data_IF_223782922901
#
_entry.id   IF_223782922901
#
_cell.length_a   1.000
_cell.length_b   1.000
_cell.length_c   1.000
_cell.angle_alpha   90.00
_cell.angle_beta   90.00
_cell.angle_gamma   90.00
#
_symmetry.space_group_name_H-M   'P 1'
#
loop_
_entity.id
_entity.type
_entity.pdbx_description
1 polymer ?
#
# COMPACT_ATOMS: atom_id res chain seq x y z
N UNK A 1 -11.66 -15.14 23.33
CA UNK A 1 -12.32 -13.91 22.75
C UNK A 1 -11.68 -12.50 23.40
N UNK A 2 -11.67 -11.81 22.33
CA UNK A 2 -11.01 -9.85 22.40
C UNK A 2 -11.95 -9.28 23.47
N UNK A 3 -11.50 -8.13 23.92
CA UNK A 3 -12.20 -6.99 23.93
C UNK A 3 -11.41 -5.70 23.57
N UNK A 4 -11.94 -4.68 24.22
CA UNK A 4 -11.10 -3.33 23.47
C UNK A 4 -10.06 -3.27 24.16
N UNK A 5 -9.62 -3.60 25.17
CA UNK A 5 -8.83 -3.33 26.14
C UNK A 5 -7.14 -4.14 25.33
N UNK A 6 -7.77 -4.98 24.52
CA UNK A 6 -6.75 -5.70 23.88
C UNK A 6 -5.91 -5.34 22.79
N UNK A 7 -6.54 -4.29 22.32
CA UNK A 7 -6.40 -3.59 20.87
C UNK A 7 -4.62 -3.34 20.61
N UNK A 8 -3.79 -2.85 20.16
CA UNK A 8 -2.68 -2.07 20.51
C UNK A 8 -2.83 -0.78 19.19
N UNK A 9 -2.90 0.23 19.75
CA UNK A 9 -2.59 1.28 19.16
C UNK A 9 -1.57 1.86 18.96
N UNK A 10 -1.04 2.32 17.34
CA UNK A 10 -0.01 2.70 17.64
C UNK A 10 0.08 4.07 16.57
N UNK A 11 0.32 5.03 17.17
CA UNK A 11 0.45 6.49 16.25
C UNK A 11 0.96 6.60 14.94
N UNK A 12 0.17 6.85 14.18
CA UNK A 12 0.97 6.98 12.39
C UNK A 12 1.51 8.45 12.46
N UNK A 13 2.58 7.76 11.76
CA UNK A 13 3.40 9.19 11.07
C UNK A 13 4.17 9.26 10.26
N UNK A 14 4.65 10.58 9.38
CA UNK A 14 4.67 10.57 7.89
C UNK A 14 5.85 9.82 7.45
N UNK A 15 6.71 9.20 8.06
CA UNK A 15 7.65 8.06 7.95
C UNK A 15 6.96 7.27 7.32
N UNK A 16 5.29 6.44 7.62
CA UNK A 16 5.25 5.27 7.19
C UNK A 16 4.54 5.23 5.79
N UNK A 17 3.82 6.76 5.92
CA UNK A 17 3.59 7.18 4.48
C UNK A 17 4.72 6.93 2.88
N UNK A 18 5.53 7.58 3.16
CA UNK A 18 6.89 7.58 2.89
C UNK A 18 7.27 5.86 2.49
N UNK A 19 7.78 5.50 3.34
CA UNK A 19 7.93 4.08 3.45
C UNK A 19 6.99 2.96 2.47
N UNK A 20 5.26 3.46 2.63
CA UNK A 20 4.73 3.18 1.89
C UNK A 20 4.58 3.26 0.34
N UNK A 21 5.19 4.45 0.26
CA UNK A 21 5.23 5.18 -1.24
C UNK A 21 6.25 4.64 -2.47
N UNK A 22 7.40 4.64 -1.15
CA UNK A 22 8.45 4.26 -1.63
C UNK A 22 8.61 2.77 -2.21
N UNK A 23 7.80 2.05 -1.39
CA UNK A 23 7.40 0.47 -2.16
C UNK A 23 6.44 0.14 -2.91
N UNK A 24 5.30 1.30 -2.97
CA UNK A 24 4.52 1.55 -4.15
C UNK A 24 4.80 1.61 -5.43
N UNK A 25 5.74 2.58 -5.23
CA UNK A 25 6.07 3.18 -7.07
C UNK A 25 7.44 2.02 -7.42
N UNK A 26 8.18 0.94 -6.34
CA UNK A 26 8.81 0.14 -6.81
C UNK A 26 8.21 -1.16 -7.31
N UNK A 27 7.42 -1.47 -6.60
CA UNK A 27 5.89 -2.47 -7.20
C UNK A 27 5.22 -2.58 -8.21
N UNK A 28 5.15 -1.17 -8.65
CA UNK A 28 4.35 -0.71 -9.37
C UNK A 28 4.29 -1.47 -10.74
N UNK A 29 5.18 -1.88 -11.38
CA UNK A 29 5.02 -2.76 -12.82
C UNK A 29 4.51 -4.48 -12.70
N UNK A 30 4.70 -4.42 -11.14
CA UNK A 30 4.39 -5.79 -10.83
C UNK A 30 3.01 -6.19 -10.09
N UNK A 31 2.51 -5.27 -9.68
CA UNK A 31 1.29 -5.33 -9.30
C UNK A 31 0.02 -5.73 -9.94
N UNK A 32 -0.49 -6.85 -9.28
CA UNK A 32 -1.60 -7.48 -10.28
C UNK A 32 -3.14 -7.16 -9.36
N UNK A 33 -3.98 -7.00 -10.67
CA UNK A 33 -5.10 -6.13 -10.48
C UNK A 33 -6.04 -6.62 -10.26
N UNK A 34 -6.30 -7.52 -8.87
CA UNK A 34 -7.36 -8.55 -8.31
C UNK A 34 -8.76 -7.76 -8.02
N UNK A 35 -8.64 -6.32 -7.83
CA UNK A 35 -9.57 -6.07 -6.90
C UNK A 35 -10.34 -4.41 -7.84
N UNK A 36 -9.86 -4.40 -8.55
CA UNK A 36 -9.92 -3.48 -9.77
C UNK A 36 -10.31 -1.51 -8.90
N UNK A 37 -11.27 -0.45 -9.64
CA UNK A 37 -10.34 0.16 -9.28
C UNK A 37 -9.70 1.56 -9.44
N UNK A 38 -9.87 2.64 -9.49
CA UNK A 38 -8.83 3.64 -9.85
C UNK A 38 -7.11 3.27 -9.34
N UNK A 39 -6.52 3.27 -10.40
CA UNK A 39 -4.93 2.52 -9.97
C UNK A 39 -4.31 3.70 -8.86
N UNK A 40 -5.30 4.41 -8.67
CA UNK A 40 -4.51 5.56 -7.52
C UNK A 40 -5.27 4.85 -6.40
N UNK A 41 -6.10 4.37 -5.81
CA UNK A 41 -6.72 3.77 -4.28
C UNK A 41 -6.09 2.45 -4.23
N UNK A 42 -5.52 1.50 -5.33
CA UNK A 42 -4.76 0.25 -5.31
C UNK A 42 -3.44 1.13 -4.76
N UNK A 43 -2.89 1.85 -5.54
CA UNK A 43 -1.62 2.59 -4.80
C UNK A 43 -1.43 2.90 -3.05
N UNK A 44 -2.49 3.57 -2.72
CA UNK A 44 -2.81 3.82 -1.56
C UNK A 44 -3.21 2.58 -0.71
N UNK A 45 -3.99 1.64 -0.99
CA UNK A 45 -3.45 0.29 -0.49
C UNK A 45 -2.72 -0.01 0.04
N UNK A 46 -1.49 0.00 -0.88
CA UNK A 46 -0.08 -0.34 -1.12
C UNK A 46 0.44 0.05 0.00
N UNK A 47 0.40 1.51 -0.09
CA UNK A 47 1.10 2.24 0.93
C UNK A 47 0.31 2.12 2.51
N UNK A 48 -0.81 1.95 2.54
CA UNK A 48 -1.71 1.68 3.64
C UNK A 48 -1.09 0.62 4.15
N UNK A 49 -1.23 -1.12 3.64
CA UNK A 49 -0.16 -1.98 4.09
C UNK A 49 0.94 -2.11 4.17
N UNK A 50 1.83 -1.28 3.46
CA UNK A 50 3.31 -1.17 4.14
C UNK A 50 3.62 -0.36 5.24
N UNK A 51 2.96 0.40 5.39
CA UNK A 51 2.73 1.32 6.86
C UNK A 51 2.45 0.48 7.88
N UNK A 52 1.14 -0.05 7.43
CA UNK A 52 0.76 -1.19 9.04
C UNK A 52 1.97 -1.45 9.36
N UNK A 53 2.39 -2.55 8.50
CA UNK A 53 3.43 -3.69 8.13
C UNK A 53 5.00 -3.09 9.04
N UNK A 54 5.40 -2.16 8.64
CA UNK A 54 6.72 -1.24 8.85
C UNK A 54 6.28 -1.40 10.60
N UNK A 55 4.69 -0.19 10.77
CA UNK A 55 4.45 -0.07 12.13
C UNK A 55 4.50 -1.07 13.32
N UNK A 56 4.01 -2.25 12.99
CA UNK A 56 3.96 -3.68 13.25
C UNK A 56 5.52 -4.32 13.72
N UNK A 57 6.31 -4.26 12.64
CA UNK A 57 8.11 -4.59 12.98
C UNK A 57 8.14 -3.64 13.96
N UNK A 58 8.54 -2.55 14.33
CA UNK A 58 8.76 -1.37 15.38
C UNK A 58 8.43 -1.80 16.42
N UNK A 59 6.85 -2.21 16.07
CA UNK A 59 6.36 -2.55 17.59
C UNK A 59 7.17 -3.57 18.09
N UNK A 60 6.99 -4.58 17.31
CA UNK A 60 8.13 -5.89 17.56
C UNK A 60 8.91 -5.94 18.16
N UNK A 61 10.04 -5.31 17.74
CA UNK A 61 11.45 -4.43 18.19
C UNK A 61 11.24 -3.54 19.69
N UNK A 62 10.90 -2.56 19.55
CA UNK A 62 10.56 -2.17 20.61
C UNK A 62 9.85 -3.30 22.14
N UNK A 63 9.08 -3.76 21.97
CA UNK A 63 8.71 -5.11 22.94
C UNK A 63 9.48 -6.32 23.37
N UNK A 64 10.66 -6.23 22.66
CA UNK A 64 11.66 -7.24 21.88
C UNK A 64 10.90 -8.94 22.21
N UNK A 65 9.94 -8.64 21.00
CA UNK A 65 8.98 -10.00 20.45
C UNK A 65 10.34 -10.26 19.12
N UNK A 66 10.77 -11.84 19.49
CA UNK A 66 11.61 -12.70 18.72
C UNK A 66 10.91 -12.64 17.06
N UNK A 67 11.14 -11.81 15.99
CA UNK A 67 10.95 -11.91 15.16
C UNK A 67 11.40 -12.11 13.76
N UNK A 68 11.26 -12.80 12.69
CA UNK A 68 12.01 -12.89 11.38
C UNK A 68 11.60 -11.68 10.48
N UNK A 69 12.46 -10.87 9.37
CA UNK A 69 11.76 -10.46 8.37
C UNK A 69 12.27 -11.91 7.58
N UNK A 70 11.49 -12.91 7.06
CA UNK A 70 11.73 -13.66 5.87
C UNK A 70 11.98 -12.87 5.00
N UNK A 71 13.20 -12.03 4.50
CA UNK A 71 13.59 -11.77 3.51
C UNK A 71 12.77 -10.83 3.04
N UNK A 72 13.20 -9.33 2.63
CA UNK A 72 12.60 -8.60 1.83
C UNK A 72 12.43 -8.89 0.51
N UNK A 73 11.79 -9.67 -0.15
CA UNK A 73 11.38 -10.14 -1.60
C UNK A 73 11.83 -9.21 -2.02
N UNK A 74 12.63 -9.88 -3.25
CA UNK A 74 12.93 -8.59 -4.26
C UNK A 74 11.31 -8.17 -4.83
N UNK A 75 11.06 -6.67 -5.11
CA UNK A 75 10.44 -5.97 -5.34
C UNK A 75 9.80 -6.04 -6.87
N UNK A 76 10.39 -6.77 -7.40
CA UNK A 76 9.88 -7.95 -8.93
C UNK A 76 9.18 -9.05 -8.15
N UNK A 77 9.21 -9.48 -7.24
CA UNK A 77 8.34 -10.87 -6.82
C UNK A 77 6.94 -9.85 -6.03
N UNK A 78 5.76 -10.77 -6.40
CA UNK A 78 4.50 -10.18 -6.28
C UNK A 78 4.01 -10.46 -4.82
N UNK A 79 4.17 -9.15 -4.00
CA UNK A 79 4.07 -8.72 -2.31
C UNK A 79 4.39 -9.75 -1.67
N UNK A 80 5.56 -9.73 -1.10
CA UNK A 80 5.86 -10.34 -0.28
C UNK A 80 7.05 -9.84 0.92
N UNK A 81 5.89 -9.14 1.85
CA UNK A 81 7.20 -8.92 3.20
C UNK A 81 6.62 -9.75 4.51
N UNK A 82 6.87 -10.74 4.00
CA UNK A 82 6.55 -12.11 5.31
C UNK A 82 7.29 -11.51 6.28
N UNK A 83 6.75 -11.27 7.71
CA UNK A 83 7.11 -11.14 9.11
C UNK A 83 7.06 -12.49 9.09
N UNK A 84 7.47 -13.26 10.08
CA UNK A 84 7.47 -14.45 10.65
C UNK A 84 7.68 -14.34 12.63
N UNK A 85 6.71 -15.01 13.07
CA UNK A 85 6.39 -14.97 14.42
C UNK A 85 7.11 -16.34 14.54
N UNK A 86 7.79 -17.08 15.61
CA UNK A 86 7.77 -18.58 15.96
C UNK A 86 8.15 -18.90 14.89
N UNK A 87 8.69 -18.45 13.94
CA UNK A 87 8.51 -19.93 12.68
C UNK A 87 7.36 -19.90 11.42
N UNK A 88 6.10 -18.71 12.33
CA UNK A 88 5.24 -18.77 11.38
C UNK A 88 4.75 -18.02 10.45
N UNK A 89 4.56 -17.72 9.15
CA UNK A 89 4.36 -16.08 8.56
C UNK A 89 2.98 -15.88 9.24
N UNK A 90 3.15 -14.27 8.80
CA UNK A 90 2.36 -13.29 9.09
C UNK A 90 1.65 -12.86 8.28
N UNK A 91 0.55 -12.85 7.88
CA UNK A 91 -0.14 -11.88 6.69
C UNK A 91 -0.95 -11.12 7.37
N UNK A 92 -0.57 -9.59 7.38
CA UNK A 92 -1.66 -8.61 7.95
C UNK A 92 -2.45 -8.25 7.03
N UNK A 93 -3.99 -8.58 7.22
CA UNK A 93 -4.92 -7.58 6.74
C UNK A 93 -5.50 -6.30 7.87
N UNK A 94 -4.51 -5.42 6.71
CA UNK A 94 -5.16 -3.88 6.94
C UNK A 94 -6.99 -3.38 6.59
N UNK A 95 -7.53 -2.33 7.16
CA UNK A 95 -8.40 -2.09 6.41
C UNK A 95 -8.57 -0.17 6.90
N UNK A 96 -8.51 0.34 5.93
CA UNK A 96 -8.36 1.63 6.12
C UNK A 96 -9.87 2.67 6.22
N UNK A 97 -9.92 3.12 7.42
CA UNK A 97 -11.46 3.79 7.67
C UNK A 97 -10.85 5.35 7.27
N UNK A 98 -12.02 5.78 5.86
CA UNK A 98 -11.78 7.38 5.23
C UNK A 98 -12.61 8.22 5.77
N UNK A 99 -13.77 7.18 6.15
CA UNK A 99 -15.30 8.53 6.72
C UNK A 99 -14.78 8.95 7.45
N UNK A 100 -14.93 10.31 8.07
CA UNK A 100 -15.13 11.02 8.94
C UNK A 100 -16.16 11.13 10.12
N UNK A 101 -17.19 10.17 9.90
CA UNK A 101 -18.01 9.18 10.91
C UNK A 101 -17.34 8.35 11.56
N UNK A 102 -17.09 7.60 10.64
CA UNK A 102 -16.24 6.36 11.23
C UNK A 102 -15.09 6.78 11.97
N UNK A 103 -14.04 7.54 11.35
CA UNK A 103 -12.81 7.97 12.17
C UNK A 103 -13.17 8.58 13.70
N UNK A 104 -14.18 9.44 13.54
CA UNK A 104 -14.56 10.19 14.86
C UNK A 104 -15.32 8.94 16.03
N UNK A 105 -16.60 8.19 15.35
CA UNK A 105 -16.89 7.07 16.34
C UNK A 105 -15.69 5.95 16.42
N UNK A 106 -15.15 5.32 15.57
CA UNK A 106 -14.42 4.94 16.17
C UNK A 106 -13.25 5.70 17.29
N UNK A 107 -12.48 6.79 17.15
CA UNK A 107 -11.69 7.45 18.18
C UNK A 107 -12.49 7.91 19.25
N UNK A 108 -13.58 7.97 19.44
CA UNK A 108 -14.29 7.60 21.02
C UNK A 108 -14.69 6.52 21.64
N UNK A 109 -15.10 4.84 20.67
CA UNK A 109 -15.98 4.08 20.94
C UNK A 109 -14.65 2.95 20.00
N UNK A 110 -13.63 2.58 20.91
CA UNK A 110 -13.09 1.89 20.09
C UNK A 110 -13.53 0.29 19.97
N UNK A 111 -14.36 0.11 20.94
CA UNK A 111 -14.93 -0.96 21.40
C UNK A 111 -15.95 -1.79 19.78
N UNK A 112 -16.29 -0.43 19.25
CA UNK A 112 -17.19 -0.40 18.08
C UNK A 112 -16.83 -1.87 16.54
N UNK A 113 -15.48 -2.11 17.14
CA UNK A 113 -14.39 -2.56 16.29
C UNK A 113 -14.52 -4.01 16.62
N UNK A 114 -15.03 -4.44 17.37
CA UNK A 114 -15.33 -5.99 18.03
C UNK A 114 -15.98 -6.60 17.30
N UNK A 115 -17.54 -5.80 16.85
CA UNK A 115 -18.84 -6.23 16.25
C UNK A 115 -18.17 -6.50 14.31
N UNK A 116 -17.17 -5.17 14.10
CA UNK A 116 -16.62 -5.47 12.87
C UNK A 116 -16.17 -6.69 12.13
N UNK A 117 -16.29 -7.05 10.62
CA UNK A 117 -15.80 -8.08 10.07
C UNK A 117 -14.23 -8.37 9.97
N UNK A 118 -13.77 -9.10 10.86
CA UNK A 118 -11.86 -10.01 10.22
C UNK A 118 -12.20 -10.41 8.76
N UNK A 119 -11.50 -9.71 7.57
CA UNK A 119 -12.06 -10.46 6.05
C UNK A 119 -10.88 -11.30 5.51
N UNK A 120 -11.17 -11.95 5.08
CA UNK A 120 -9.68 -12.63 3.90
C UNK A 120 -10.70 -13.27 3.07
N UNK A 121 -10.14 -12.62 1.76
CA UNK A 121 -10.61 -13.13 0.26
C UNK A 121 -10.70 -14.72 0.47
N UNK A 122 -11.83 -15.25 -0.24
CA UNK A 122 -12.39 -16.65 -0.61
C UNK A 122 -10.81 -17.27 -1.29
N UNK A 123 -10.18 -16.50 -2.13
CA UNK A 123 -8.90 -16.79 -3.28
C UNK A 123 -7.56 -17.76 -2.23
N UNK A 124 -7.42 -16.12 -1.54
CA UNK A 124 -6.37 -16.16 -0.75
C UNK A 124 -6.21 -17.78 0.86
N UNK A 125 -7.68 -18.16 0.93
CA UNK A 125 -7.70 -18.85 2.08
C UNK A 125 -7.48 -20.41 1.47
N UNK A 126 -7.74 -20.27 -0.01
CA UNK A 126 -7.97 -21.44 -0.89
C UNK A 126 -6.25 -21.60 -1.32
N UNK A 127 -5.32 -20.43 -1.67
CA UNK A 127 -3.95 -19.89 -1.89
C UNK A 127 -3.16 -21.53 -1.12
N UNK A 128 -2.25 -22.12 -1.22
CA UNK A 128 -1.01 -22.45 -0.83
C UNK A 128 0.32 -22.05 -0.01
N UNK A 129 0.20 -20.31 -0.46
CA UNK A 129 1.00 -20.08 0.18
C UNK A 129 1.39 -19.54 1.63
N UNK A 130 0.41 -20.20 2.53
CA UNK A 130 0.50 -19.83 3.96
C UNK A 130 -0.11 -21.47 4.04
N UNK A 131 0.75 -22.11 5.33
CA UNK A 131 0.02 -23.16 6.05
C UNK A 131 -0.83 -23.25 6.97
N UNK A 132 -1.49 -24.05 7.61
CA UNK A 132 -2.70 -23.92 8.76
C UNK A 132 -2.05 -23.39 9.64
N UNK A 133 -0.99 -23.29 10.35
CA UNK A 133 -0.48 -22.68 11.24
C UNK A 133 -0.09 -21.37 11.53
N UNK A 134 0.43 -20.65 10.23
CA UNK A 134 0.70 -19.02 9.44
C UNK A 134 -0.57 -18.79 10.39
N UNK A 135 -0.11 -17.44 10.57
CA UNK A 135 -0.74 -16.27 11.40
C UNK A 135 -1.52 -15.03 10.03
N UNK A 136 -3.24 -14.87 10.56
CA UNK A 136 -3.93 -13.95 9.78
C UNK A 136 -3.71 -12.44 11.20
N UNK A 137 -3.18 -11.65 11.05
CA UNK A 137 -3.27 -10.34 12.25
C UNK A 137 -4.19 -9.34 11.63
N UNK A 138 -5.39 -9.00 12.23
CA UNK A 138 -5.76 -7.70 11.18
C UNK A 138 -6.02 -6.70 12.10
N UNK A 139 -5.71 -5.64 11.43
CA UNK A 139 -5.29 -4.28 11.49
C UNK A 139 -6.55 -3.31 10.91
N UNK A 140 -6.83 -2.32 11.70
CA UNK A 140 -7.70 -0.73 11.41
C UNK A 140 -6.55 0.14 11.01
N UNK A 141 -6.53 1.24 10.19
CA UNK A 141 -5.92 2.48 10.06
C UNK A 141 -6.99 3.80 10.12
N UNK A 142 -7.10 4.60 10.68
CA UNK A 142 -7.71 6.01 10.23
C UNK A 142 -7.09 6.88 9.67
N UNK A 143 -7.84 6.57 8.57
CA UNK A 143 -6.75 8.26 7.97
C UNK A 143 -7.75 8.84 6.63
N UNK A 144 -7.25 10.16 6.07
CA UNK A 144 -7.80 10.75 5.42
C UNK A 144 -6.94 10.45 4.21
N UNK A 145 -7.82 10.86 3.04
CA UNK A 145 -6.99 10.88 1.61
C UNK A 145 -7.88 11.84 0.75
N UNK A 146 -7.14 12.16 -0.27
CA UNK A 146 -7.87 13.29 -1.06
C UNK A 146 -8.24 12.28 -2.82
N UNK A 147 -9.34 12.35 -2.44
CA UNK A 147 -9.22 11.18 -3.75
C UNK A 147 -10.19 11.81 -4.99
N UNK A 148 -10.27 13.28 -4.79
CA UNK A 148 -10.53 14.11 -6.01
C UNK A 148 -9.95 15.57 -6.03
N UNK A 149 -10.18 15.79 -6.78
CA UNK A 149 -9.50 17.24 -6.93
C UNK A 149 -10.05 18.11 -5.59
N UNK A 150 -10.84 18.23 -5.37
CA UNK A 150 -11.67 19.14 -4.32
C UNK A 150 -11.16 19.15 -3.59
N UNK A 151 -10.65 17.20 -3.11
CA UNK A 151 -10.14 17.17 -1.83
C UNK A 151 -8.66 17.82 -2.13
N UNK A 152 -8.14 17.74 -3.10
CA UNK A 152 -6.27 17.83 -3.44
C UNK A 152 -6.54 19.51 -2.86
N UNK A 153 -7.16 20.01 -3.53
CA UNK A 153 -6.67 21.69 -3.31
C UNK A 153 -7.61 22.21 -1.96
N UNK A 154 -7.84 21.28 -1.35
CA UNK A 154 -7.80 21.80 -0.02
C UNK A 154 -6.72 21.60 0.56
N UNK A 155 -6.15 20.43 0.24
CA UNK A 155 -5.11 20.16 1.22
C UNK A 155 -3.43 20.39 0.40
N UNK A 156 -3.49 21.03 -0.70
CA UNK A 156 -2.50 22.25 -1.15
C UNK A 156 -2.64 23.56 -0.04
N UNK A 157 -4.28 24.14 -0.37
CA UNK A 157 -4.47 25.17 0.33
C UNK A 157 -4.14 25.40 1.72
N UNK A 158 -3.82 24.21 2.14
CA UNK A 158 -3.85 23.60 3.82
C UNK A 158 -2.18 23.33 3.64
N UNK A 159 -1.32 23.69 2.85
CA UNK A 159 0.15 23.68 3.01
C UNK A 159 0.29 21.75 3.44
N UNK A 160 -0.58 20.94 3.12
CA UNK A 160 -0.38 19.53 3.71
C UNK A 160 0.30 18.55 2.22
N UNK A 161 1.51 17.96 3.20
CA UNK A 161 2.03 16.59 2.02
C UNK A 161 1.03 16.49 1.15
N UNK A 162 1.82 16.35 -0.32
CA UNK A 162 1.12 15.56 -1.11
C UNK A 162 2.34 14.65 -2.17
N UNK A 163 1.60 13.65 -2.71
CA UNK A 163 2.70 12.73 -3.37
C UNK A 163 2.04 12.27 -4.77
N UNK A 164 1.91 13.37 -5.96
CA UNK A 164 1.28 13.43 -7.54
C UNK A 164 2.05 12.13 -7.86
N UNK A 165 1.70 10.96 -8.62
CA UNK A 165 1.47 10.12 -9.33
C UNK A 165 0.95 9.81 -10.66
N UNK A 166 1.83 9.49 -11.52
CA UNK A 166 1.09 9.28 -12.91
C UNK A 166 1.64 7.41 -13.29
N UNK A 167 0.79 6.37 -13.53
CA UNK A 167 1.57 5.32 -13.27
C UNK A 167 1.13 5.13 -15.34
N UNK A 168 2.82 4.43 -15.68
CA UNK A 168 2.83 4.61 -17.74
C UNK A 168 1.61 3.33 -17.64
N UNK A 169 1.50 3.30 -18.94
CA UNK A 169 0.43 2.18 -19.91
C UNK A 169 1.54 1.12 -19.88
N UNK A 170 1.20 -0.40 -19.67
CA UNK A 170 1.46 -1.39 -19.53
C UNK A 170 3.03 -1.57 -20.50
N UNK A 171 2.70 -0.91 -21.60
CA UNK A 171 3.75 -0.95 -22.87
C UNK A 171 5.02 -0.17 -22.23
N UNK A 172 4.80 0.58 -21.62
CA UNK A 172 6.12 1.33 -20.72
C UNK A 172 6.47 0.93 -19.74
N UNK A 173 5.35 0.40 -18.79
CA UNK A 173 5.75 -0.03 -17.48
C UNK A 173 6.65 -1.46 -17.04
N UNK A 174 6.20 -2.25 -17.83
CA UNK A 174 6.44 -3.82 -18.93
C UNK A 174 6.31 -4.10 -19.80
N UNK A 175 7.21 -3.95 -20.93
CA UNK A 175 7.41 -3.85 -21.94
C UNK A 175 7.85 -5.66 -22.52
N UNK A 176 7.20 -5.79 -23.35
CA UNK A 176 7.22 -7.31 -23.77
C UNK A 176 8.70 -7.61 -24.19
N UNK A 177 9.73 -6.46 -25.03
CA UNK A 177 10.96 -6.51 -25.17
C UNK A 177 12.19 -6.07 -23.93
N UNK A 178 12.63 -6.51 -23.49
CA UNK A 178 13.50 -6.29 -22.83
C UNK A 178 14.42 -5.09 -23.38
N UNK A 179 14.30 -3.97 -23.80
CA UNK A 179 15.35 -3.04 -24.29
C UNK A 179 15.46 -1.78 -24.08
N UNK A 180 16.26 -0.71 -24.67
CA UNK A 180 16.29 0.44 -24.07
C UNK A 180 15.00 1.19 -24.77
N UNK A 181 14.50 2.02 -23.68
CA UNK A 181 13.43 3.09 -24.29
C UNK A 181 13.61 3.82 -24.84
N UNK A 182 15.30 4.01 -25.11
CA UNK A 182 15.89 5.05 -25.81
C UNK A 182 15.82 6.08 -25.20
N UNK A 183 16.72 7.79 -25.45
CA UNK A 183 16.85 9.16 -24.89
C UNK A 183 15.27 9.27 -25.02
N UNK A 184 14.52 9.29 -23.43
CA UNK A 184 13.49 9.55 -23.44
C UNK A 184 13.81 11.29 -23.20
N UNK A 185 12.17 11.94 -23.94
CA UNK A 185 12.31 13.28 -24.22
C UNK A 185 11.13 13.92 -23.96
N UNK A 186 10.91 14.86 -22.86
CA UNK A 186 10.02 15.16 -21.78
C UNK A 186 9.70 17.03 -22.26
N UNK A 187 8.74 17.12 -22.44
CA UNK A 187 8.38 18.14 -22.27
C UNK A 187 6.88 18.71 -21.35
N UNK A 188 6.72 19.86 -20.54
CA UNK A 188 5.54 20.57 -20.31
C UNK A 188 5.15 21.45 -21.20
N UNK A 189 4.13 21.80 -21.28
CA UNK A 189 3.02 22.97 -21.52
C UNK A 189 2.18 23.96 -20.35
N UNK A 190 3.57 23.97 -19.32
CA UNK A 190 2.72 24.99 -17.81
C UNK A 190 3.07 26.23 -17.60
N UNK A 191 2.98 26.96 -16.79
CA UNK A 191 2.99 28.01 -16.82
C UNK A 191 4.15 28.51 -16.03
N UNK A 192 5.01 27.79 -15.36
CA UNK A 192 5.88 27.20 -14.51
C UNK A 192 6.80 26.15 -14.45
N UNK A 193 7.80 25.94 -13.83
CA UNK A 193 8.99 25.09 -14.22
C UNK A 193 8.14 23.78 -13.27
N UNK A 194 8.47 22.47 -13.47
CA UNK A 194 8.22 21.61 -12.84
C UNK A 194 9.57 20.55 -12.82
N UNK A 195 9.63 19.92 -11.34
CA UNK A 195 10.16 18.74 -11.06
C UNK A 195 9.71 17.43 -11.21
N UNK A 196 10.06 17.19 -12.35
CA UNK A 196 9.52 15.48 -12.19
C UNK A 196 10.74 14.47 -11.95
N UNK A 197 9.94 13.52 -11.39
CA UNK A 197 10.59 11.97 -10.85
C UNK A 197 10.07 11.09 -11.94
N UNK A 198 10.92 10.34 -12.36
CA UNK A 198 10.82 9.42 -13.62
C UNK A 198 11.39 8.19 -13.17
N UNK A 199 10.17 6.90 -12.52
CA UNK A 199 11.15 5.97 -11.75
C UNK A 199 10.48 4.57 -13.26
N UNK A 200 11.41 3.80 -12.98
CA UNK A 200 11.61 2.85 -13.65
C UNK A 200 12.80 1.83 -13.38
N UNK A 201 13.03 0.99 -14.36
CA UNK A 201 13.94 0.15 -14.25
C UNK A 201 15.14 0.08 -15.48
N UNK A 202 16.35 -0.32 -15.08
CA UNK A 202 17.39 -0.26 -15.74
C UNK A 202 17.73 -1.29 -16.95
N UNK A 203 18.67 -1.99 -17.36
CA UNK A 203 19.18 -3.53 -18.05
C UNK A 203 19.16 -4.72 -16.98
N UNK A 204 19.24 -4.32 -16.21
CA UNK A 204 19.42 -5.04 -14.85
C UNK A 204 18.19 -5.48 -14.32
N UNK A 205 17.15 -5.01 -14.86
CA UNK A 205 15.52 -5.03 -13.75
C UNK A 205 15.91 -4.40 -12.88
N UNK A 206 16.87 -3.77 -12.14
CA UNK A 206 17.09 -3.02 -11.17
C UNK A 206 16.58 -1.34 -10.96
N UNK A 207 15.69 -1.17 -9.54
CA UNK A 207 14.56 -0.28 -9.96
C UNK A 207 15.43 1.01 -9.47
N UNK A 208 15.46 1.75 -10.24
CA UNK A 208 16.10 3.76 -10.62
C UNK A 208 14.92 4.56 -10.76
N UNK A 209 15.32 6.18 -10.55
CA UNK A 209 14.48 6.80 -10.47
C UNK A 209 15.78 8.06 -11.12
N UNK A 210 15.13 9.13 -11.69
CA UNK A 210 15.89 10.49 -12.30
C UNK A 210 14.79 11.27 -11.72
N UNK A 211 15.68 12.69 -11.25
CA UNK A 211 14.86 14.09 -10.92
C UNK A 211 15.06 14.62 -12.46
N UNK A 212 14.07 15.43 -12.95
CA UNK A 212 14.17 16.49 -14.39
C UNK A 212 13.63 17.41 -14.06
N UNK A 213 13.88 18.69 -14.23
CA UNK A 213 14.01 19.99 -14.36
C UNK A 213 12.96 20.42 -15.83
N UNK A 214 11.55 20.62 -15.83
CA UNK A 214 11.10 20.73 -17.36
C UNK A 214 10.46 22.45 -16.97
N UNK A 215 11.25 22.74 -17.88
CA UNK A 215 11.09 24.05 -18.00
C UNK A 215 9.37 24.90 -19.15
N UNK A 216 9.45 25.70 -18.73
CA UNK A 216 8.08 25.50 -19.60
C UNK A 216 7.99 25.70 -21.23
N UNK A 217 7.25 24.68 -21.75
CA UNK A 217 7.66 24.58 -23.18
C UNK A 217 9.09 24.30 -24.17
N UNK A 218 9.53 23.77 -22.73
CA UNK A 218 11.04 23.46 -23.27
C UNK A 218 11.13 21.81 -23.52
N UNK A 219 12.10 21.46 -24.36
CA UNK A 219 12.46 20.39 -24.29
C UNK A 219 13.44 19.81 -23.42
N UNK A 220 13.21 18.90 -22.33
CA UNK A 220 14.81 18.23 -21.72
C UNK A 220 14.46 16.88 -21.88
N UNK A 221 16.05 16.24 -22.03
CA UNK A 221 16.10 14.93 -21.94
C UNK A 221 16.22 14.04 -20.70
N UNK A 222 16.14 12.85 -20.06
CA UNK A 222 16.34 11.93 -19.49
C UNK A 222 17.70 11.11 -19.74
N UNK A 223 18.64 11.38 -19.03
CA UNK A 223 20.09 11.25 -18.90
C UNK A 223 20.18 9.55 -18.63
N UNK A 224 19.14 9.15 -18.04
CA UNK A 224 19.31 7.50 -18.01
C UNK A 224 18.95 6.62 -19.02
N UNK A 225 19.08 5.25 -18.64
CA UNK A 225 18.67 4.44 -19.89
C UNK A 225 17.64 3.53 -18.84
N UNK A 226 16.48 4.12 -19.57
CA UNK A 226 15.51 3.05 -18.79
C UNK A 226 14.64 2.24 -20.00
N UNK A 227 14.75 0.75 -19.47
CA UNK A 227 14.16 -0.48 -20.19
C UNK A 227 12.92 -0.53 -19.77
N UNK A 228 12.61 -0.34 -18.81
CA UNK A 228 10.74 0.40 -18.24
C UNK A 228 11.09 1.60 -17.62
N UNK A 229 9.77 2.25 -18.02
CA UNK A 229 9.23 3.61 -17.44
C UNK A 229 8.03 3.07 -16.85
N UNK A 230 8.09 2.68 -15.78
CA UNK A 230 6.99 3.16 -14.67
C UNK A 230 5.94 3.71 -13.98
N UNK A 231 6.27 4.93 -14.05
CA UNK A 231 5.85 6.24 -13.11
C UNK A 231 6.48 7.43 -13.53
N UNK A 232 4.97 8.50 -13.77
CA UNK A 232 5.95 9.93 -13.40
C UNK A 232 5.19 10.13 -11.72
N UNK A 233 6.22 11.45 -11.12
CA UNK A 233 5.84 11.75 -9.77
C UNK A 233 6.49 13.27 -9.82
N UNK A 234 5.50 14.32 -9.16
CA UNK A 234 5.96 15.48 -8.74
C UNK A 234 5.69 15.63 -7.52
N UNK A 235 6.29 16.90 -6.96
CA UNK A 235 5.21 17.39 -5.85
C UNK A 235 4.59 18.76 -6.29
N UNK A 236 4.75 18.95 -7.02
CA UNK A 236 3.59 20.32 -7.30
C UNK A 236 2.82 20.02 -8.72
N UNK A 237 1.59 20.00 -8.28
CA UNK A 237 0.82 19.86 -9.26
C UNK A 237 1.01 20.46 -10.72
N UNK A 238 1.39 20.15 -11.30
CA UNK A 238 1.35 20.67 -13.23
C UNK A 238 0.01 21.29 -13.91
N UNK A 239 -0.08 23.23 -14.26
CA UNK A 239 -1.30 23.46 -14.54
C UNK A 239 -2.01 23.33 -16.26
N UNK A 240 -0.66 22.19 -16.36
CA UNK A 240 -0.86 22.02 -17.94
C UNK A 240 -0.21 20.43 -18.34
N UNK A 241 -0.24 20.06 -19.86
CA UNK A 241 -0.32 18.97 -20.11
C UNK A 241 1.77 18.13 -19.97
N UNK A 242 1.61 17.13 -19.46
CA UNK A 242 3.21 16.49 -19.48
C UNK A 242 3.37 15.66 -20.36
N UNK A 243 4.07 15.97 -21.23
CA UNK A 243 4.38 14.74 -22.98
C UNK A 243 5.79 14.16 -22.03
N UNK A 244 5.93 12.74 -22.43
CA UNK A 244 7.23 11.80 -22.50
C UNK A 244 6.53 11.15 -23.47
N UNK A 245 7.99 11.48 -24.42
CA UNK A 245 8.13 10.92 -25.91
C UNK A 245 9.44 9.76 -25.40
N UNK A 246 9.25 8.21 -26.30
CA UNK A 246 9.63 7.28 -26.04
C UNK A 246 10.57 7.14 -28.10
N UNK A 247 11.64 7.02 -28.07
CA UNK A 247 12.22 6.35 -29.53
C UNK A 247 11.86 5.57 -30.11
N UNK A 248 12.17 4.41 -28.76
CA UNK A 248 11.84 3.06 -29.36
C UNK A 248 10.48 2.55 -29.25
N UNK A 249 9.31 3.16 -28.71
CA UNK A 249 8.06 2.77 -28.56
C UNK A 249 7.49 3.50 -29.80
N UNK A 250 7.71 4.78 -30.07
CA UNK A 250 7.26 5.72 -30.98
C UNK A 250 6.59 6.95 -30.70
N UNK A 251 5.79 6.56 -29.67
CA UNK A 251 4.40 7.12 -29.19
C UNK A 251 4.87 8.44 -28.24
N UNK A 252 4.63 9.43 -27.69
CA UNK A 252 4.46 10.34 -26.92
C UNK A 252 2.89 10.05 -26.18
N UNK A 253 3.32 9.81 -24.78
CA UNK A 253 2.32 9.31 -23.55
C UNK A 253 2.35 11.02 -22.77
N UNK A 254 0.97 10.93 -23.73
CA UNK A 254 0.54 13.13 -22.91
C UNK A 254 -0.26 12.98 -21.35
N UNK A 255 -0.12 13.53 -20.19
CA UNK A 255 -0.54 13.35 -19.10
C UNK A 255 -0.91 14.86 -18.84
N UNK A 256 -2.57 14.67 -18.94
CA UNK A 256 -3.17 15.90 -18.47
C UNK A 256 -2.84 16.63 -17.08
N UNK A 257 -3.55 17.49 -16.20
CA UNK A 257 -3.23 17.82 -14.92
C UNK A 257 -4.67 16.73 -13.98
N UNK A 258 -6.01 16.65 -14.70
CA UNK A 258 -6.50 15.83 -13.86
C UNK A 258 -6.07 14.25 -13.88
N UNK A 259 -5.26 13.76 -14.66
CA UNK A 259 -4.78 12.71 -14.57
C UNK A 259 -3.73 11.90 -13.20
N UNK A 260 -2.94 12.85 -12.63
CA UNK A 260 -2.66 13.21 -11.59
C UNK A 260 -3.16 12.82 -10.65
N UNK A 261 -2.73 11.63 -10.11
CA UNK A 261 -2.86 11.29 -8.40
C UNK A 261 -2.50 11.12 -7.62
N UNK A 262 -2.87 12.19 -6.02
CA UNK A 262 -2.14 12.00 -4.97
C UNK A 262 -2.28 10.60 -4.35
N UNK A 263 -1.68 9.72 -3.82
CA UNK A 263 -1.46 8.81 -3.15
C UNK A 263 -0.80 8.93 -1.67
N UNK A 264 -0.65 10.20 -1.12
CA UNK A 264 -0.43 10.36 0.40
C UNK A 264 -1.45 9.72 1.07
N UNK A 265 -1.17 9.25 2.28
CA UNK A 265 -1.72 9.07 3.37
C UNK A 265 -2.12 10.21 4.48
N UNK A 266 -3.43 10.47 4.83
CA UNK A 266 -2.99 11.57 6.45
C UNK A 266 -3.36 10.32 7.20
N UNK A 267 -2.79 9.86 7.81
CA UNK A 267 -2.67 8.82 8.88
C UNK A 267 -3.04 9.44 10.56
N UNK A 268 -3.82 8.34 10.57
CA UNK A 268 -3.93 9.38 12.27
C UNK A 268 -3.61 8.06 13.33
N UNK A 269 -3.91 7.34 13.48
CA UNK A 269 -3.68 5.87 13.80
C UNK A 269 -3.83 4.70 13.41
N UNK A 270 -3.00 3.28 13.41
CA UNK A 270 -2.70 2.29 13.47
C UNK A 270 -3.81 1.28 14.63
N UNK A 271 -4.60 0.30 14.74
CA UNK A 271 -5.40 -0.59 16.09
C UNK A 271 -5.21 -1.56 15.28
N UNK A 272 -3.94 -2.55 16.01
CA UNK A 272 -3.88 -3.92 15.89
C UNK A 272 -5.18 -4.60 16.52
N UNK A 273 -6.27 -5.55 16.18
CA UNK A 273 -7.07 -5.94 16.97
C UNK A 273 -6.65 -7.52 17.76
N UNK A 274 -6.31 -8.24 16.48
CA UNK A 274 -5.79 -9.50 17.02
C UNK A 274 -5.13 -10.65 15.80
N UNK A 275 -5.35 -11.72 16.06
CA UNK A 275 -4.58 -12.99 15.48
C UNK A 275 -5.34 -14.15 15.39
N UNK A 276 -5.45 -14.85 14.37
CA UNK A 276 -5.69 -16.06 13.97
C UNK A 276 -4.93 -17.30 13.28
N UNK A 277 -4.93 -18.52 13.83
CA UNK A 277 -4.09 -19.07 12.72
C UNK A 277 -5.15 -19.37 11.00
N UNK A 278 -4.64 -19.73 10.29
CA UNK A 278 -4.90 -19.84 8.93
C UNK A 278 -6.09 -20.92 8.86
N UNK A 279 -5.96 -21.82 9.94
CA UNK A 279 -6.50 -23.14 9.78
C UNK A 279 -7.81 -23.04 10.56
N UNK A 280 -7.66 -22.53 11.87
CA UNK A 280 -8.48 -22.07 12.03
C UNK A 280 -9.69 -21.08 11.63
N UNK A 281 -9.07 -20.03 10.88
CA UNK A 281 -9.78 -19.13 10.40
C UNK A 281 -10.50 -19.83 9.14
N UNK A 282 -9.94 -20.64 8.92
CA UNK A 282 -10.78 -21.33 7.71
C UNK A 282 -11.85 -22.02 8.07
N UNK A 283 -12.11 -22.83 9.13
CA UNK A 283 -13.07 -23.61 9.66
C UNK A 283 -13.90 -22.86 10.63
N UNK A 284 -13.66 -21.63 11.22
CA UNK A 284 -14.48 -20.97 11.93
C UNK A 284 -15.08 -19.62 10.89
N UNK A 285 -14.52 -19.09 9.74
CA UNK A 285 -14.77 -18.09 9.09
C UNK A 285 -16.15 -18.60 8.15
N UNK A 286 -17.26 -17.82 8.30
CA UNK A 286 -17.91 -17.85 7.45
C UNK A 286 -18.17 -17.27 6.46
N UNK A 287 -18.69 -17.67 5.36
CA UNK A 287 -18.88 -17.43 3.72
C UNK A 287 -19.84 -15.58 3.65
N UNK A 288 -19.21 -14.89 3.05
CA UNK A 288 -19.33 -13.52 3.17
C UNK A 288 -19.20 -13.44 1.61
N UNK A 289 -20.37 -12.73 0.54
CA UNK A 289 -20.67 -13.00 -0.22
C UNK A 289 -20.09 -11.66 -1.10
N UNK A 290 -19.80 -11.18 -2.35
CA UNK A 290 -19.49 -9.82 -2.44
C UNK A 290 -20.51 -9.30 -2.61
N UNK A 291 -20.45 -7.38 -2.52
CA UNK A 291 -21.43 -6.87 -2.70
C UNK A 291 -21.92 -6.72 -1.27
N UNK A 292 -21.59 -7.53 -0.11
CA UNK A 292 -21.96 -7.53 1.12
C UNK A 292 -21.56 -6.42 1.85
N UNK A 293 -22.48 -5.79 2.76
CA UNK A 293 -22.18 -4.77 3.75
C UNK A 293 -21.24 -4.48 4.76
N UNK A 294 -20.35 -4.47 5.09
CA UNK A 294 -19.86 -4.47 6.32
C UNK A 294 -19.09 -3.03 6.97
N UNK A 295 -18.83 -3.10 7.94
CA UNK A 295 -18.19 -1.98 9.04
C UNK A 295 -17.41 -1.12 8.36
N UNK A 296 -16.60 -1.32 7.97
CA UNK A 296 -15.22 -0.59 6.87
C UNK A 296 -15.31 -0.05 6.09
N UNK A 297 -16.73 -0.55 4.89
CA UNK A 297 -16.91 -0.05 3.46
C UNK A 297 -18.38 0.08 3.46
N UNK A 298 -18.94 0.44 2.44
CA UNK A 298 -19.81 0.29 1.67
C UNK A 298 -20.73 -1.57 1.08
N UNK A 299 -19.85 -1.93 0.27
CA UNK A 299 -19.66 -3.44 0.01
C UNK A 299 -18.44 -3.86 -0.36
N UNK A 300 -18.22 -5.27 0.08
CA UNK A 300 -17.43 -6.21 -0.34
C UNK A 300 -17.04 -6.12 -1.84
N UNK A 301 -15.89 -6.40 -2.47
CA UNK A 301 -15.55 -6.50 -3.80
C UNK A 301 -15.75 -8.03 -4.00
N UNK A 302 -15.26 -9.14 -3.74
CA UNK A 302 -14.91 -10.20 -3.65
C UNK A 302 -15.73 -11.47 -2.68
N UNK A 303 -16.06 -12.26 -2.93
CA UNK A 303 -16.02 -13.02 -2.05
C UNK A 303 -15.51 -13.36 -0.86
N UNK A 304 -15.35 -13.03 0.90
CA UNK A 304 -14.70 -13.18 1.66
C UNK A 304 -15.25 -14.32 2.90
N UNK A 305 -13.85 -15.34 3.39
CA UNK A 305 -14.76 -15.40 4.60
C UNK A 305 -14.62 -14.16 5.62
N UNK A 306 -15.41 -14.21 6.64
CA UNK A 306 -15.35 -13.49 8.05
C UNK A 306 -15.78 -13.76 9.01
N UNK A 307 -15.63 -13.08 10.24
CA UNK A 307 -16.13 -13.70 11.81
C UNK A 307 -16.22 -12.31 12.29
N UNK A 308 -16.46 -12.17 13.39
CA UNK A 308 -16.97 -11.23 14.24
C UNK A 308 -15.21 -10.96 14.96
N UNK A 309 -14.16 -9.51 14.82
CA UNK A 309 -13.42 -8.99 15.59
C UNK A 309 -13.13 -9.90 17.07
N UNK A 310 -14.11 -9.62 17.55
CA UNK A 310 -14.14 -10.02 19.23
C UNK A 310 -13.92 -11.06 19.05
N UNK A 311 -13.75 -12.89 18.29
CA UNK A 311 -13.50 -13.79 18.06
C UNK A 311 -12.04 -14.13 18.08
N UNK A 312 -11.37 -12.69 17.79
CA UNK A 312 -9.84 -13.26 17.80
C UNK A 312 -8.82 -13.61 18.80
N UNK A 313 -7.98 -14.01 18.92
CA UNK A 313 -6.78 -13.75 19.96
C UNK A 313 -5.95 -12.63 20.21
N UNK A 314 -6.03 -12.25 21.50
CA UNK A 314 -4.96 -10.97 21.67
C UNK A 314 -3.68 -10.97 21.21
N UNK A 315 -2.98 -10.06 20.70
CA UNK A 315 -1.43 -10.28 20.35
C UNK A 315 -0.71 -10.08 21.36
N UNK A 316 -1.30 -9.93 23.01
CA UNK A 316 -0.35 -10.18 23.87
C UNK A 316 -0.13 -11.77 23.89
N UNK A 317 -0.71 -12.43 23.72
CA UNK A 317 -1.22 -13.83 24.13
C UNK A 317 0.35 -14.45 22.65
N UNK A 318 0.22 -13.82 21.61
CA UNK A 318 1.41 -14.29 20.58
C UNK A 318 2.15 -13.73 21.10
N UNK A 319 2.62 -12.55 21.52
CA UNK A 319 4.19 -11.82 21.89
C UNK A 319 4.82 -12.88 22.92
N UNK A 320 3.88 -13.07 24.01
CA UNK A 320 4.17 -14.17 24.94
C UNK A 320 4.96 -15.29 24.90
N UNK A 321 4.06 -16.05 23.69
CA UNK A 321 4.37 -16.76 23.11
C UNK A 321 5.54 -17.23 22.24
N UNK A 322 5.96 -16.41 21.16
CA UNK A 322 7.00 -16.04 20.77
C UNK A 322 8.33 -15.32 21.98
N UNK A 323 8.33 -14.95 22.54
CA UNK A 323 9.20 -14.91 23.54
C UNK A 323 9.62 -16.48 24.20
N UNK A 324 8.52 -17.00 24.81
CA UNK A 324 8.67 -18.35 24.83
C UNK A 324 9.34 -19.66 23.99
N UNK A 325 9.30 -19.24 23.12
CA UNK A 325 9.78 -20.31 21.84
C UNK A 325 10.77 -19.84 21.42
N UNK A 326 11.79 -18.75 21.87
CA UNK A 326 12.44 -17.90 21.27
C UNK A 326 13.88 -18.83 22.83
N UNK A 327 13.33 -19.07 23.95
CA UNK A 327 13.51 -19.23 24.93
C UNK A 327 14.34 -21.07 24.65
N UNK A 328 13.29 -21.46 24.33
CA UNK A 328 13.37 -23.00 24.31
C UNK A 328 14.32 -23.73 23.14
N UNK A 329 14.64 -22.93 22.22
CA UNK A 329 15.37 -23.12 21.02
C UNK A 329 16.78 -22.35 20.96
N UNK A 330 16.95 -21.81 22.15
CA UNK A 330 18.48 -21.31 22.76
C UNK A 330 18.85 -22.35 24.01
#
# INVERSE_FOLDING_TARGET
MITATDFITIPYTSDLTQAGIAYACRSLPYTYDRMGGSHFNRLRRIVVGVAVELAFRRRLAEEKVPHDNLGSTPFTDPDRYDIAIGGRRCDIKSFMLTRRSLIRHVSREPQALLGADALVPSDQIVSDHLNDEDLYIFAFITALTTPNQRSLDRALKADQPIYLIHPLPKEWAHPSRWIPLGTLALKCDTSHAVTLELGGQNESRAFMAEEIVLEPRKRAAAESDFYALGYLHTSNPPDGIVGVHSPSVGETHLVEPIQWGNIWIYGMQIIFTGYMTRGEFRQRGNRLPAGSRVFKYSSTRTENRSLPIAELHPLSDLFTQAKKWAKRGA
#
